data_IF_962874682518
#
_entry.id   IF_962874682518
#
_cell.length_a   1.000
_cell.length_b   1.000
_cell.length_c   1.000
_cell.angle_alpha   90.00
_cell.angle_beta   90.00
_cell.angle_gamma   90.00
#
_symmetry.space_group_name_H-M   'P 1'
#
loop_
_entity.id
_entity.type
_entity.pdbx_description
1 polymer ?
#
# COMPACT_ATOMS: atom_id res chain seq x y z
N UNK A 1 37.07 21.09 8.43
CA UNK A 1 36.21 21.67 9.45
C UNK A 1 34.90 20.59 10.12
N UNK A 2 34.60 20.71 11.22
CA UNK A 2 33.61 19.83 11.76
C UNK A 2 32.44 19.90 11.80
N UNK A 3 31.70 18.42 11.10
CA UNK A 3 30.17 18.58 10.46
C UNK A 3 28.98 19.45 11.00
N UNK A 4 28.41 20.02 10.73
CA UNK A 4 27.36 21.15 11.24
C UNK A 4 26.03 20.51 11.76
N UNK A 5 25.89 18.57 11.52
CA UNK A 5 25.19 18.05 11.63
C UNK A 5 25.68 17.34 12.99
N UNK A 6 26.74 17.58 13.73
CA UNK A 6 27.01 16.56 14.70
C UNK A 6 26.28 17.05 16.07
N UNK A 7 25.86 17.86 16.22
CA UNK A 7 25.20 17.99 17.52
C UNK A 7 23.60 17.85 17.00
N UNK A 8 23.20 17.62 16.37
CA UNK A 8 21.70 17.46 16.07
C UNK A 8 21.55 16.45 16.13
N UNK A 9 20.48 15.70 17.60
CA UNK A 9 20.10 14.61 17.55
C UNK A 9 18.84 14.06 16.71
N UNK A 10 19.05 12.78 16.17
CA UNK A 10 17.57 12.41 15.09
C UNK A 10 16.85 12.76 16.01
N UNK A 11 15.57 13.17 15.63
CA UNK A 11 14.00 12.50 15.78
C UNK A 11 13.97 11.05 15.91
N UNK A 12 13.53 10.82 17.09
CA UNK A 12 12.68 9.50 17.41
C UNK A 12 11.69 9.03 16.56
N UNK A 13 11.53 8.22 15.76
CA UNK A 13 10.61 7.65 14.94
C UNK A 13 10.03 6.68 15.77
N UNK A 14 8.49 6.95 15.48
CA UNK A 14 7.43 5.93 16.32
C UNK A 14 7.24 5.10 15.30
N UNK A 15 8.34 3.98 15.33
CA UNK A 15 8.15 2.47 14.78
C UNK A 15 7.39 1.35 14.92
N UNK A 16 6.22 2.01 15.48
CA UNK A 16 5.05 1.04 16.74
C UNK A 16 4.42 0.21 15.06
N UNK A 17 4.92 -0.97 15.10
CA UNK A 17 3.41 -1.64 14.49
C UNK A 17 2.05 -1.45 15.07
N UNK A 18 1.41 -0.46 13.58
CA UNK A 18 0.03 -0.53 13.01
C UNK A 18 -0.69 -1.79 13.35
N UNK A 19 -2.12 -2.65 13.61
CA UNK A 19 -2.20 -3.87 13.82
C UNK A 19 -2.44 -3.97 12.04
N UNK A 20 -2.83 -5.16 12.37
CA UNK A 20 -3.03 -5.76 10.84
C UNK A 20 -4.58 -5.70 11.12
N UNK A 21 -5.45 -5.98 9.82
CA UNK A 21 -6.59 -5.98 9.68
C UNK A 21 -7.06 -7.73 10.16
N UNK A 22 -8.29 -7.84 11.15
CA UNK A 22 -8.37 -9.24 10.48
C UNK A 22 -9.23 -9.57 9.31
N UNK A 23 -9.53 -10.68 8.85
CA UNK A 23 -10.21 -11.04 7.36
C UNK A 23 -11.83 -10.74 7.78
N UNK A 24 -11.90 -11.08 8.53
CA UNK A 24 -14.22 -10.11 8.47
C UNK A 24 -13.64 -8.62 8.69
N UNK A 25 -12.78 -8.01 9.11
CA UNK A 25 -12.63 -6.48 9.19
C UNK A 25 -12.56 -6.23 7.35
N UNK A 26 -11.44 -6.87 6.51
CA UNK A 26 -10.80 -6.70 5.31
C UNK A 26 -12.39 -6.75 4.89
N UNK A 27 -12.70 -7.63 5.17
CA UNK A 27 -14.49 -8.08 4.28
C UNK A 27 -15.32 -6.90 4.02
N UNK A 28 -15.88 -6.34 5.31
CA UNK A 28 -16.08 -5.42 5.96
C UNK A 28 -15.95 -3.90 5.01
N UNK A 29 -14.27 -4.35 5.20
CA UNK A 29 -14.04 -2.96 4.35
C UNK A 29 -13.81 -2.67 3.40
N UNK A 30 -13.65 -3.95 2.07
CA UNK A 30 -14.30 -4.00 0.87
C UNK A 30 -15.53 -3.89 0.32
N UNK A 31 -16.67 -3.92 1.23
CA UNK A 31 -17.91 -3.84 1.31
C UNK A 31 -18.02 -2.42 1.24
N UNK A 32 -17.65 -1.73 2.06
CA UNK A 32 -17.80 -0.81 2.12
C UNK A 32 -17.21 0.55 1.15
N UNK A 33 -16.15 -0.06 1.00
CA UNK A 33 -15.50 0.65 -0.46
C UNK A 33 -16.44 0.59 -1.90
N UNK A 34 -16.79 -0.33 -2.14
CA UNK A 34 -17.58 -0.52 -3.12
C UNK A 34 -18.91 -0.04 -3.40
N UNK A 35 -19.57 0.43 -2.24
CA UNK A 35 -20.70 1.48 -1.66
C UNK A 35 -20.18 3.14 -2.46
N UNK A 36 -19.16 3.32 -1.70
CA UNK A 36 -18.33 4.59 -2.66
C UNK A 36 -17.69 4.66 -3.63
N UNK A 37 -16.85 3.80 -4.34
CA UNK A 37 -16.37 3.64 -5.11
C UNK A 37 -15.87 2.71 -5.56
N UNK A 38 -16.48 2.02 -6.95
CA UNK A 38 -15.54 1.01 -7.67
C UNK A 38 -14.30 0.79 -7.69
N UNK A 39 -13.83 1.59 -7.93
CA UNK A 39 -12.18 2.08 -8.49
C UNK A 39 -11.64 2.23 -6.99
N UNK A 40 -11.95 2.72 -5.71
CA UNK A 40 -11.34 2.40 -4.75
C UNK A 40 -11.00 1.11 -4.05
N UNK A 41 -12.57 0.60 -4.63
CA UNK A 41 -12.51 -1.17 -4.25
C UNK A 41 -11.47 -1.96 -4.65
N UNK A 42 -11.33 -2.03 -6.09
CA UNK A 42 -10.58 -2.67 -7.02
C UNK A 42 -9.18 -2.30 -6.77
N UNK A 43 -8.10 -0.92 -6.28
CA UNK A 43 -7.06 -0.88 -6.25
C UNK A 43 -7.21 -1.44 -4.54
N UNK A 44 -8.25 -1.35 -3.71
CA UNK A 44 -8.03 -1.87 -2.52
C UNK A 44 -7.38 -3.33 -2.13
N UNK A 45 -8.45 -3.70 -3.09
CA UNK A 45 -8.73 -5.32 -3.14
C UNK A 45 -7.73 -6.01 -3.60
N UNK A 46 -6.95 -5.25 -5.34
CA UNK A 46 -5.29 -5.67 -5.73
C UNK A 46 -4.70 -5.34 -4.65
N UNK A 47 -4.31 -4.27 -4.03
CA UNK A 47 -3.55 -4.20 -2.26
C UNK A 47 -3.19 -5.64 -1.55
N UNK A 48 -4.72 -5.75 -1.14
CA UNK A 48 -4.53 -6.56 -0.19
C UNK A 48 -4.34 -8.16 -0.71
N UNK A 49 -4.52 -8.35 -1.69
CA UNK A 49 -4.34 -9.79 -2.60
C UNK A 49 -2.35 -9.63 -2.82
N UNK A 50 -2.35 -8.76 -3.61
CA UNK A 50 -0.74 -8.61 -3.99
C UNK A 50 0.53 -7.93 -3.39
N UNK A 51 0.04 -7.29 -2.34
CA UNK A 51 1.13 -6.90 -1.43
C UNK A 51 1.29 -5.47 -1.92
N UNK A 52 0.56 -4.83 -2.74
CA UNK A 52 1.07 -3.48 -3.41
C UNK A 52 0.85 -1.88 -2.55
N UNK A 53 1.54 -1.40 -2.37
CA UNK A 53 1.74 -0.04 -1.65
C UNK A 53 0.91 0.86 -2.51
N UNK A 54 0.31 2.15 -2.13
CA UNK A 54 -0.82 2.98 -2.75
C UNK A 54 0.28 3.60 -3.91
N UNK A 55 1.30 3.35 -4.44
CA UNK A 55 2.14 4.41 -4.92
C UNK A 55 2.29 3.67 -6.06
N UNK A 56 2.42 1.90 -5.63
CA UNK A 56 3.01 1.15 -6.76
C UNK A 56 1.60 0.89 -7.55
N UNK A 57 0.17 0.75 -7.02
CA UNK A 57 -1.35 0.80 -7.60
C UNK A 57 -1.16 2.02 -8.50
N UNK A 58 -0.92 3.51 -8.19
CA UNK A 58 -1.48 4.76 -9.13
C UNK A 58 -0.72 4.81 -9.83
N UNK A 59 0.60 4.21 -10.22
CA UNK A 59 2.07 4.00 -11.37
C UNK A 59 1.17 2.84 -12.19
N UNK A 60 0.72 1.86 -11.76
CA UNK A 60 0.00 0.76 -12.48
C UNK A 60 0.00 0.91 -13.88
N UNK A 61 0.38 0.97 -15.19
CA UNK A 61 0.29 0.69 -16.19
C UNK A 61 0.09 -0.82 -16.70
N UNK A 62 -0.37 -0.67 -17.91
CA UNK A 62 -0.62 -1.87 -19.03
C UNK A 62 0.34 -3.07 -19.51
N UNK A 63 1.43 -1.84 -19.63
CA UNK A 63 2.96 -2.78 -20.20
C UNK A 63 3.28 -3.40 -18.96
N UNK A 64 2.91 -3.11 -17.14
CA UNK A 64 3.29 -4.05 -16.49
C UNK A 64 2.51 -5.55 -15.98
N UNK A 65 1.65 -5.38 -16.69
CA UNK A 65 0.51 -6.18 -16.74
C UNK A 65 0.80 -7.70 -17.41
N UNK A 66 0.99 -8.81 -16.28
CA UNK A 66 1.23 -9.86 -17.24
C UNK A 66 0.46 -11.02 -17.68
N UNK A 67 -0.64 -10.40 -17.94
CA UNK A 67 -2.12 -11.18 -17.78
C UNK A 67 -2.03 -13.00 -18.00
N UNK A 68 -1.02 -13.38 -19.01
CA UNK A 68 -0.88 -14.69 -19.68
C UNK A 68 -0.22 -15.47 -18.17
N UNK A 69 0.95 -14.71 -17.58
CA UNK A 69 1.58 -15.47 -16.28
C UNK A 69 0.90 -14.88 -14.97
N UNK A 70 -0.06 -14.08 -14.86
CA UNK A 70 -0.77 -13.86 -13.48
C UNK A 70 0.15 -13.11 -12.70
N UNK A 71 0.93 -12.03 -13.55
CA UNK A 71 2.03 -11.50 -12.72
C UNK A 71 2.51 -9.51 -12.60
N UNK A 72 2.17 -9.14 -12.12
CA UNK A 72 2.48 -7.29 -12.07
C UNK A 72 4.10 -7.04 -11.68
N UNK A 73 4.39 -6.61 -12.85
CA UNK A 73 6.06 -6.03 -12.89
C UNK A 73 6.08 -4.43 -12.77
N UNK A 74 6.41 -3.94 -11.57
CA UNK A 74 6.34 -2.55 -11.00
C UNK A 74 7.60 -2.17 -11.08
#
# INVERSE_FOLDING_TARGET
GESPVAHVKRPKVDNRRVRFLTADEAEALLAKLKDSSQNLHDMALLSLFSGLRAGEIFNLIWGSVGLEAGTLCL
#
